data_IF_811769508846
#
_entry.id   IF_811769508846
#
_cell.length_a   1.000
_cell.length_b   1.000
_cell.length_c   1.000
_cell.angle_alpha   90.00
_cell.angle_beta   90.00
_cell.angle_gamma   90.00
#
_symmetry.space_group_name_H-M   'P 1'
#
loop_
_entity.id
_entity.type
_entity.pdbx_description
1 polymer ?
#
# COMPACT_ATOMS: atom_id res chain seq x y z
N UNK A 1 31.64 8.29 63.46
CA UNK A 1 31.62 7.28 62.68
C UNK A 1 30.46 6.75 62.48
N UNK A 2 29.57 5.87 61.71
CA UNK A 2 29.98 5.66 60.26
C UNK A 2 27.77 5.73 59.70
N UNK A 3 28.17 6.51 58.70
CA UNK A 3 28.09 6.11 56.75
C UNK A 3 27.42 7.34 56.21
N UNK A 4 28.53 8.22 55.51
CA UNK A 4 27.95 9.66 54.75
C UNK A 4 28.08 8.99 53.33
N UNK A 5 26.99 8.14 52.56
CA UNK A 5 27.38 7.36 51.32
C UNK A 5 25.72 7.02 50.63
N UNK A 6 24.72 7.62 50.90
CA UNK A 6 23.97 7.73 49.81
C UNK A 6 24.38 8.27 48.64
N UNK A 7 25.47 8.24 47.91
CA UNK A 7 25.05 8.95 46.75
C UNK A 7 24.75 7.88 45.41
N UNK A 8 23.20 8.64 45.22
CA UNK A 8 22.67 8.27 44.21
C UNK A 8 23.03 8.89 42.83
N UNK A 9 24.28 7.70 41.83
CA UNK A 9 24.49 8.00 40.63
C UNK A 9 23.38 8.31 39.49
N UNK A 10 23.05 9.59 40.10
CA UNK A 10 21.57 10.32 38.48
C UNK A 10 22.83 10.00 37.14
N UNK A 11 22.49 8.47 37.15
CA UNK A 11 23.07 8.40 35.41
C UNK A 11 22.76 9.09 34.43
N UNK A 12 23.57 10.09 33.81
CA UNK A 12 23.74 10.97 33.06
C UNK A 12 23.70 10.15 31.64
N UNK A 13 22.00 9.22 31.30
CA UNK A 13 21.83 8.46 29.85
C UNK A 13 20.82 8.82 29.29
N UNK A 14 20.31 9.78 30.28
CA UNK A 14 19.19 10.58 29.84
C UNK A 14 18.85 11.56 28.17
N UNK A 15 19.52 11.48 27.70
CA UNK A 15 19.73 12.53 26.72
C UNK A 15 19.54 11.58 25.29
N UNK A 16 20.47 10.83 24.82
CA UNK A 16 20.05 9.81 23.75
C UNK A 16 18.88 9.01 23.90
N UNK A 17 19.06 8.39 24.68
CA UNK A 17 17.75 7.74 25.23
C UNK A 17 15.86 8.32 25.04
N UNK A 18 16.28 9.60 25.34
CA UNK A 18 15.08 10.44 25.39
C UNK A 18 14.80 10.94 23.99
N UNK A 19 15.69 11.25 22.84
CA UNK A 19 15.43 11.35 21.78
C UNK A 19 15.23 10.25 20.61
N UNK A 20 15.65 9.00 21.58
CA UNK A 20 15.40 7.71 20.81
C UNK A 20 14.03 7.84 21.02
N UNK A 21 13.33 7.74 21.78
CA UNK A 21 11.72 7.77 22.44
C UNK A 21 11.18 8.26 21.56
N UNK A 22 11.32 10.00 21.01
CA UNK A 22 11.03 10.28 20.86
C UNK A 22 10.45 10.53 19.09
N UNK A 23 11.83 10.12 18.83
CA UNK A 23 12.16 9.51 17.39
C UNK A 23 11.31 8.61 17.04
N UNK A 24 11.33 7.38 17.97
CA UNK A 24 10.60 6.06 17.38
C UNK A 24 9.24 6.89 17.67
N UNK A 25 8.48 7.21 18.35
CA UNK A 25 7.17 7.50 18.66
C UNK A 25 7.02 8.59 17.14
N UNK A 26 7.48 9.23 16.53
CA UNK A 26 7.00 10.45 15.47
C UNK A 26 7.25 9.01 14.11
N UNK A 27 8.23 8.18 14.54
CA UNK A 27 8.30 7.10 12.86
C UNK A 27 6.59 6.33 13.27
N UNK A 28 6.92 5.64 14.10
CA UNK A 28 5.14 4.68 14.25
C UNK A 28 3.73 5.95 13.73
N UNK A 29 3.67 7.09 14.38
CA UNK A 29 2.97 8.14 14.01
C UNK A 29 2.58 8.23 12.56
N UNK A 30 4.12 8.55 11.76
CA UNK A 30 3.89 9.04 10.58
C UNK A 30 3.74 7.72 9.87
N UNK A 31 4.30 6.53 10.25
CA UNK A 31 4.00 5.30 9.46
C UNK A 31 2.59 4.69 9.20
N UNK A 32 1.92 5.04 10.81
CA UNK A 32 0.56 4.90 10.97
C UNK A 32 -0.75 5.87 9.79
N UNK A 33 -0.17 7.07 10.35
CA UNK A 33 -0.70 7.83 9.17
C UNK A 33 -0.10 7.50 7.89
N UNK A 34 0.96 7.30 7.47
CA UNK A 34 0.92 6.81 5.90
C UNK A 34 0.05 5.50 5.50
N UNK A 35 -0.05 4.84 6.19
CA UNK A 35 -0.49 3.79 6.22
C UNK A 35 -2.23 3.83 6.10
N UNK A 36 -2.70 4.58 6.88
CA UNK A 36 -4.11 5.22 6.88
C UNK A 36 -4.65 5.89 5.55
N UNK A 37 -3.65 6.71 5.13
CA UNK A 37 -4.12 7.36 3.98
C UNK A 37 -3.91 6.54 2.48
N UNK A 38 -2.61 5.34 2.48
CA UNK A 38 -2.50 4.77 1.00
C UNK A 38 -4.28 4.00 0.81
N UNK A 39 -4.91 3.48 1.77
CA UNK A 39 -6.34 2.96 1.39
C UNK A 39 -6.21 1.91 1.09
N UNK A 40 -5.27 1.06 0.61
CA UNK A 40 -5.05 -0.23 0.37
C UNK A 40 -6.09 -1.33 1.21
N UNK A 41 -6.78 -2.06 1.04
CA UNK A 41 -7.41 -3.43 1.52
C UNK A 41 -5.98 -4.26 1.62
N UNK A 42 -5.47 -4.24 2.19
CA UNK A 42 -4.36 -5.24 2.55
C UNK A 42 -4.25 -6.12 3.72
N UNK A 43 -5.65 -7.00 3.32
CA UNK A 43 -5.85 -7.92 5.16
C UNK A 43 -5.03 -9.39 5.47
N UNK A 44 -3.71 -9.36 4.57
CA UNK A 44 -3.27 -10.67 4.90
C UNK A 44 -1.95 -10.26 3.72
N UNK A 45 -0.78 -10.91 4.21
CA UNK A 45 0.40 -10.68 3.72
C UNK A 45 0.51 -11.68 2.25
N UNK A 46 -0.64 -12.62 1.88
CA UNK A 46 -0.70 -13.18 0.95
C UNK A 46 -0.90 -12.14 -0.02
N UNK A 47 -2.40 -11.42 0.12
CA UNK A 47 -2.80 -10.50 -0.36
C UNK A 47 -1.85 -9.80 -0.98
N UNK A 48 -0.75 -9.29 -0.36
CA UNK A 48 0.50 -8.15 -0.35
C UNK A 48 0.72 -8.74 -2.24
N UNK A 49 1.53 -10.26 -1.49
CA UNK A 49 2.02 -10.77 -2.52
C UNK A 49 1.44 -10.52 -4.09
N UNK A 50 0.35 -11.06 -3.95
CA UNK A 50 -0.84 -10.71 -5.19
C UNK A 50 -0.83 -9.80 -5.76
N UNK A 51 -1.12 -8.74 -5.04
CA UNK A 51 -1.03 -7.22 -5.26
C UNK A 51 0.25 -6.61 -6.15
N UNK A 52 1.51 -7.73 -5.73
CA UNK A 52 2.89 -7.29 -6.70
C UNK A 52 2.87 -8.07 -7.85
N UNK A 53 2.25 -8.83 -7.35
CA UNK A 53 2.43 -10.24 -8.62
C UNK A 53 1.34 -9.57 -9.91
N UNK A 54 0.44 -9.06 -9.77
CA UNK A 54 -0.50 -8.44 -10.43
C UNK A 54 -0.07 -7.19 -11.00
N UNK A 55 1.09 -6.40 -10.87
CA UNK A 55 1.70 -5.87 -11.04
C UNK A 55 1.69 -4.99 -12.97
N UNK A 56 2.59 -6.57 -13.62
CA UNK A 56 3.24 -6.50 -15.30
C UNK A 56 2.16 -6.01 -15.91
N UNK A 57 1.11 -6.79 -15.62
CA UNK A 57 -0.15 -6.51 -16.77
C UNK A 57 -1.23 -7.45 -16.55
N UNK A 58 -2.45 -7.10 -16.95
CA UNK A 58 -3.73 -7.35 -16.95
C UNK A 58 -3.33 -9.17 -16.50
N UNK A 59 -3.00 -9.62 -17.89
CA UNK A 59 -3.13 -11.22 -17.60
C UNK A 59 -2.41 -11.92 -16.31
N UNK A 60 -1.27 -10.98 -15.84
CA UNK A 60 -0.63 -11.35 -14.14
C UNK A 60 -1.90 -11.20 -13.08
N UNK A 61 -2.74 -9.88 -13.19
CA UNK A 61 -3.65 -9.65 -12.21
C UNK A 61 -4.78 -10.80 -11.92
N UNK A 62 -5.32 -11.17 -13.37
CA UNK A 62 -6.22 -12.35 -13.53
C UNK A 62 -5.50 -13.48 -13.25
N UNK A 63 -4.32 -13.93 -13.61
CA UNK A 63 -3.86 -14.93 -12.71
C UNK A 63 -3.68 -15.41 -11.39
N UNK A 64 -3.49 -14.15 -10.72
CA UNK A 64 -3.49 -14.35 -9.10
C UNK A 64 -4.77 -14.15 -8.87
N UNK A 65 -6.19 -13.91 -9.60
CA UNK A 65 -7.23 -13.55 -9.24
C UNK A 65 -7.72 -12.25 -8.49
N UNK A 66 -6.70 -11.39 -9.31
CA UNK A 66 -7.16 -10.17 -8.58
C UNK A 66 -7.66 -8.85 -9.54
N UNK A 67 -8.01 -9.43 -10.73
CA UNK A 67 -9.12 -8.45 -11.66
C UNK A 67 -10.30 -9.27 -12.32
N UNK A 68 -11.02 -8.26 -12.32
CA UNK A 68 -11.17 -6.89 -12.14
C UNK A 68 -10.86 -5.86 -10.84
N UNK A 69 -10.27 -5.17 -10.67
CA UNK A 69 -10.14 -4.46 -9.11
C UNK A 69 -10.43 -3.13 -9.07
N UNK A 70 -10.87 -2.61 -8.21
CA UNK A 70 -11.01 -0.81 -7.97
C UNK A 70 -10.23 -0.01 -7.22
N UNK A 71 -10.24 1.07 -7.69
CA UNK A 71 -9.13 1.86 -6.36
C UNK A 71 -9.62 1.32 -5.08
N UNK A 72 -7.88 1.20 -4.52
CA UNK A 72 -8.31 0.74 -3.17
C UNK A 72 -8.46 -0.94 -2.82
N UNK A 73 -8.36 -1.43 -4.04
CA UNK A 73 -8.28 -2.68 -3.99
C UNK A 73 -7.01 -3.74 -4.18
N UNK A 74 -6.39 -4.50 -3.25
CA UNK A 74 -5.79 -5.42 -3.86
C UNK A 74 -5.82 -5.82 -5.75
N UNK A 75 -4.48 -5.97 -6.71
CA UNK A 75 -4.69 -5.78 -7.86
C UNK A 75 -5.12 -4.61 -8.62
N UNK A 76 -5.37 -3.33 -7.99
CA UNK A 76 -5.41 -1.71 -8.18
C UNK A 76 -4.39 -1.22 -9.04
N UNK A 77 -3.15 -1.04 -10.02
CA UNK A 77 -2.59 -0.13 -10.47
C UNK A 77 -2.96 0.92 -11.39
N UNK A 78 -3.10 2.09 -10.94
CA UNK A 78 -3.42 2.96 -12.34
C UNK A 78 -3.23 2.90 -13.51
N UNK A 79 -1.40 2.34 -13.71
CA UNK A 79 -1.16 1.67 -15.22
C UNK A 79 -2.30 0.52 -16.01
N UNK A 80 -3.20 -0.15 -15.23
CA UNK A 80 -3.68 -1.17 -15.60
C UNK A 80 -5.55 -0.24 -15.84
N UNK A 81 -5.74 1.03 -15.06
CA UNK A 81 -6.63 1.32 -15.85
C UNK A 81 -6.86 2.62 -16.86
N UNK A 82 -6.86 2.04 -17.94
CA UNK A 82 -6.64 2.84 -19.57
C UNK A 82 -7.32 4.06 -19.34
N UNK A 83 -9.00 4.15 -18.91
CA UNK A 83 -10.12 4.78 -19.17
C UNK A 83 -10.11 6.03 -17.61
N UNK A 84 -9.32 5.59 -16.81
CA UNK A 84 -9.31 6.21 -15.70
C UNK A 84 -10.64 6.20 -14.62
N UNK A 85 -11.48 5.25 -14.90
CA UNK A 85 -12.77 4.67 -14.33
C UNK A 85 -12.86 4.69 -13.05
N UNK A 86 -11.30 3.86 -12.59
CA UNK A 86 -11.36 3.67 -11.10
C UNK A 86 -11.60 2.21 -11.27
N UNK A 87 -11.55 1.46 -12.63
CA UNK A 87 -11.66 -0.28 -12.24
C UNK A 87 -10.20 -0.67 -13.09
N UNK A 88 -9.65 -0.89 -13.23
CA UNK A 88 -8.48 -1.74 -13.47
C UNK A 88 -8.78 -2.95 -14.32
N UNK A 89 -8.45 -3.24 -15.35
CA UNK A 89 -8.57 -4.54 -16.03
C UNK A 89 -9.63 -5.72 -16.05
N UNK A 90 -10.51 -4.27 -16.69
CA UNK A 90 -12.44 -4.66 -16.51
C UNK A 90 -12.27 -5.52 -17.63
N UNK A 91 -13.56 -6.85 -17.68
CA UNK A 91 -13.68 -7.05 -18.91
C UNK A 91 -14.01 -6.26 -19.97
N UNK A 92 -13.56 -6.32 -21.35
CA UNK A 92 -14.85 -5.75 -22.60
C UNK A 92 -15.76 -6.39 -22.53
N UNK A 93 -17.12 -5.68 -22.43
CA UNK A 93 -18.43 -5.57 -22.89
C UNK A 93 -18.24 -5.03 -24.45
N UNK A 94 -18.26 -5.60 -25.52
CA UNK A 94 -18.83 -5.57 -26.32
C UNK A 94 -19.71 -4.60 -26.49
N UNK A 95 -20.09 -3.43 -27.00
CA UNK A 95 -21.20 -2.44 -26.23
C UNK A 95 -22.55 -2.76 -28.30
N UNK A 96 -23.76 -2.81 -27.69
CA UNK A 96 -25.12 -2.55 -28.08
C UNK A 96 -25.86 -1.43 -27.47
N UNK A 97 -25.95 -0.52 -28.21
CA UNK A 97 -27.57 0.28 -27.63
C UNK A 97 -27.23 2.10 -27.56
N UNK A 98 -25.88 2.28 -26.53
CA UNK A 98 -26.22 3.57 -26.31
C UNK A 98 -25.22 4.68 -26.39
N UNK A 99 -24.39 4.39 -27.57
CA UNK A 99 -23.60 5.73 -27.91
C UNK A 99 -22.19 5.80 -26.81
N UNK A 100 -21.59 4.87 -25.71
CA UNK A 100 -20.47 4.94 -25.25
C UNK A 100 -19.19 4.19 -25.25
N UNK A 101 -18.12 5.08 -25.64
CA UNK A 101 -17.10 5.05 -26.18
C UNK A 101 -16.40 3.96 -26.07
N UNK A 102 -15.73 3.01 -27.22
CA UNK A 102 -15.43 1.82 -26.98
C UNK A 102 -13.47 2.27 -27.63
N UNK A 103 -12.56 1.96 -26.45
CA UNK A 103 -11.50 2.65 -26.22
C UNK A 103 -10.43 1.13 -27.08
N UNK A 104 -10.22 1.30 -28.16
CA UNK A 104 -9.54 0.04 -28.93
C UNK A 104 -7.98 0.43 -28.65
N UNK A 105 -7.76 -0.37 -27.79
CA UNK A 105 -6.17 -0.84 -27.31
C UNK A 105 -5.96 -2.28 -27.20
N UNK A 106 -5.68 -3.20 -27.88
CA UNK A 106 -4.76 -4.35 -27.65
C UNK A 106 -4.92 -4.88 -29.14
N UNK A 107 -3.97 -4.78 -29.99
CA UNK A 107 -3.63 -5.25 -31.03
C UNK A 107 -2.11 -4.80 -30.95
N UNK A 108 -1.62 -5.29 -30.05
CA UNK A 108 -0.09 -6.06 -29.85
C UNK A 108 -0.27 -6.91 -28.84
N UNK A 109 0.12 -7.68 -29.01
CA UNK A 109 0.71 -8.97 -27.81
C UNK A 109 1.93 -9.08 -28.97
N UNK A 110 2.89 -8.58 -28.25
CA UNK A 110 4.79 -9.31 -27.87
C UNK A 110 5.25 -8.20 -27.11
#
# INVERSE_FOLDING_TARGET
MLLPFLHWPATRRHGRLKYLALFASFILLSGYIAYGFVGIQIDSPLAALRHFAAFPNCAAARAVGLAPARRGQPGYWPTHDADKDGIACEPWHGGSGSGVSVHRYWRTGR
#
